data_IF_921005001690
#
_entry.id   IF_921005001690
#
_cell.length_a   1.000
_cell.length_b   1.000
_cell.length_c   1.000
_cell.angle_alpha   90.00
_cell.angle_beta   90.00
_cell.angle_gamma   90.00
#
_symmetry.space_group_name_H-M   'P 1'
#
loop_
_entity.id
_entity.type
_entity.pdbx_description
1 polymer ?
#
# COMPACT_ATOMS: atom_id res chain seq x y z
N UNK A 1 -17.27 11.34 4.58
CA UNK A 1 -16.77 12.06 3.21
C UNK A 1 -16.62 11.33 2.04
N UNK A 2 -17.36 11.35 0.69
CA UNK A 2 -17.43 9.80 0.00
C UNK A 2 -15.92 9.78 -1.01
N UNK A 3 -15.60 8.33 -1.19
CA UNK A 3 -15.17 7.80 -1.81
C UNK A 3 -14.59 8.18 -3.36
N UNK A 4 -15.40 9.62 -3.93
CA UNK A 4 -15.56 9.58 -4.78
C UNK A 4 -14.46 10.47 -5.59
N UNK A 5 -13.73 10.72 -4.76
CA UNK A 5 -12.18 12.04 -4.88
C UNK A 5 -10.88 11.06 -5.80
N UNK A 6 -10.76 9.77 -5.43
CA UNK A 6 -10.09 8.72 -6.28
C UNK A 6 -10.43 7.91 -7.54
N UNK A 7 -11.23 8.00 -8.00
CA UNK A 7 -11.90 7.53 -9.22
C UNK A 7 -11.27 8.13 -10.63
N UNK A 8 -10.61 9.15 -10.30
CA UNK A 8 -9.96 9.79 -12.01
C UNK A 8 -8.47 9.68 -11.94
N UNK A 9 -7.94 9.04 -10.73
CA UNK A 9 -6.62 8.55 -10.66
C UNK A 9 -6.38 7.36 -11.37
N UNK A 10 -5.09 7.58 -12.02
CA UNK A 10 -4.22 6.03 -12.80
C UNK A 10 -4.32 5.10 -12.17
N UNK A 11 -4.48 4.21 -12.74
CA UNK A 11 -3.82 2.95 -12.24
C UNK A 11 -2.37 2.69 -13.02
N UNK A 12 -1.15 2.44 -11.77
CA UNK A 12 0.21 2.43 -12.27
C UNK A 12 0.54 0.51 -11.92
N UNK A 13 1.09 -0.29 -12.79
CA UNK A 13 2.32 -1.30 -12.36
C UNK A 13 3.26 -0.72 -11.73
N UNK A 14 3.86 -1.36 -10.85
CA UNK A 14 4.98 -1.11 -9.61
C UNK A 14 5.81 -2.28 -10.48
N UNK A 15 6.88 -1.95 -9.93
CA UNK A 15 8.06 -3.10 -9.97
C UNK A 15 9.33 -2.71 -8.80
N UNK A 16 9.59 -3.32 -8.12
CA UNK A 16 10.76 -3.49 -7.35
C UNK A 16 11.82 -2.31 -8.20
N UNK A 17 12.35 -1.02 -7.60
CA UNK A 17 13.21 -0.66 -8.22
C UNK A 17 14.95 -1.43 -8.01
N UNK A 18 15.28 -2.28 -7.09
CA UNK A 18 16.39 -3.26 -7.06
C UNK A 18 16.87 -4.26 -8.22
N UNK A 19 14.92 -4.96 -8.38
CA UNK A 19 15.44 -6.26 -9.43
C UNK A 19 14.49 -6.36 -10.14
N UNK A 20 13.57 -5.43 -10.89
CA UNK A 20 12.19 -5.52 -11.37
C UNK A 20 11.39 -6.53 -11.90
N UNK A 21 11.18 -6.91 -10.79
CA UNK A 21 10.40 -7.91 -9.45
C UNK A 21 9.14 -7.18 -9.67
N UNK A 22 7.76 -7.76 -10.52
CA UNK A 22 6.28 -7.22 -10.16
C UNK A 22 6.14 -7.35 -8.54
N UNK A 23 5.80 -5.69 -8.53
CA UNK A 23 5.09 -5.97 -6.48
C UNK A 23 3.53 -5.84 -6.63
N UNK A 24 3.16 -5.20 -7.44
CA UNK A 24 1.68 -4.96 -8.14
C UNK A 24 1.32 -4.20 -9.28
N UNK A 25 -0.32 -4.35 -9.52
CA UNK A 25 -0.98 -4.33 -10.49
C UNK A 25 -2.19 -2.67 -10.70
N UNK A 26 -2.22 -2.87 -9.46
CA UNK A 26 -3.02 -1.57 -8.72
C UNK A 26 -2.97 -0.80 -7.94
N UNK A 27 -1.43 -0.07 -8.53
CA UNK A 27 -0.57 0.73 -7.36
C UNK A 27 -1.34 2.61 -7.82
N UNK A 28 -1.85 3.03 -6.92
CA UNK A 28 -2.39 4.59 -7.08
C UNK A 28 -1.06 5.40 -6.26
N UNK A 29 -0.67 6.73 -7.12
CA UNK A 29 -0.17 7.66 -6.15
C UNK A 29 -0.58 8.37 -5.82
N UNK A 30 -0.04 8.61 -4.30
CA UNK A 30 -0.08 8.97 -3.05
C UNK A 30 0.44 10.07 -2.63
N UNK A 31 0.30 10.31 -1.78
CA UNK A 31 1.68 11.76 -0.68
C UNK A 31 1.15 11.27 0.77
N UNK A 32 1.83 11.40 1.50
CA UNK A 32 1.90 11.35 3.24
C UNK A 32 0.73 12.48 3.83
N UNK A 33 -0.15 12.00 4.61
CA UNK A 33 -0.82 12.85 4.90
C UNK A 33 -0.41 13.81 6.12
N UNK A 34 0.84 13.13 6.40
CA UNK A 34 1.26 14.46 7.34
C UNK A 34 2.54 15.13 6.88
N UNK A 35 3.08 14.35 5.75
CA UNK A 35 3.70 15.32 5.12
C UNK A 35 3.66 15.01 3.17
N UNK A 36 2.95 16.25 2.61
CA UNK A 36 2.65 16.26 0.93
C UNK A 36 3.71 16.08 0.24
N UNK A 37 5.12 16.43 0.22
CA UNK A 37 6.47 16.07 -0.31
C UNK A 37 6.86 15.10 -0.59
N UNK A 38 6.39 14.01 0.39
CA UNK A 38 6.86 12.81 0.34
C UNK A 38 5.79 11.80 -0.14
N UNK A 39 5.68 11.73 -1.54
CA UNK A 39 5.05 10.92 -2.79
C UNK A 39 5.55 9.44 -2.57
N UNK A 40 4.27 8.74 -2.54
CA UNK A 40 4.70 7.00 -2.53
C UNK A 40 3.02 6.45 -3.17
N UNK A 41 3.32 5.31 -3.63
CA UNK A 41 2.29 4.46 -3.82
C UNK A 41 1.62 3.63 -2.79
N UNK A 42 0.13 3.59 -3.21
CA UNK A 42 -0.51 2.48 -2.44
C UNK A 42 -1.26 1.60 -3.13
N UNK A 43 -1.65 0.45 -2.70
CA UNK A 43 -2.50 -0.89 -3.27
C UNK A 43 -4.50 -1.18 -2.52
N UNK A 44 -4.96 -1.32 -3.21
CA UNK A 44 -5.99 -2.39 -2.43
C UNK A 44 -6.05 -3.19 -2.25
N UNK A 45 -5.13 -4.22 -3.19
CA UNK A 45 -4.96 -5.88 -2.85
C UNK A 45 -3.86 -6.05 -1.73
N UNK A 46 -4.03 -6.59 -1.09
CA UNK A 46 -2.66 -7.47 0.05
C UNK A 46 -1.51 -7.93 -1.36
N UNK A 47 -0.75 -7.22 -1.73
CA UNK A 47 0.82 -8.25 -2.12
C UNK A 47 1.05 -9.83 -1.42
N UNK A 48 0.18 -10.10 -1.34
CA UNK A 48 0.53 -11.53 -0.22
C UNK A 48 1.89 -12.64 -1.41
N UNK A 49 1.85 -12.38 -2.62
CA UNK A 49 2.90 -12.95 -3.27
C UNK A 49 3.98 -12.44 -3.93
N UNK A 50 4.51 -11.03 -3.90
CA UNK A 50 5.36 -10.35 -4.10
C UNK A 50 6.43 -9.66 -3.08
N UNK A 51 5.66 -9.58 -2.14
CA UNK A 51 6.11 -8.64 -0.74
C UNK A 51 6.13 -9.65 0.63
N UNK A 52 6.55 -9.93 1.66
CA UNK A 52 6.35 -10.10 3.01
C UNK A 52 7.37 -8.85 3.86
N UNK A 53 6.63 -9.42 4.90
CA UNK A 53 7.17 -8.36 6.61
C UNK A 53 8.40 -8.77 6.88
N UNK A 54 8.85 -7.37 7.41
CA UNK A 54 10.54 -7.02 7.88
C UNK A 54 10.44 -6.84 9.23
N UNK A 55 10.93 -7.42 10.04
CA UNK A 55 11.43 -6.79 11.41
C UNK A 55 9.89 -6.77 12.35
N UNK A 56 10.06 -6.31 13.26
CA UNK A 56 8.71 -6.04 14.11
C UNK A 56 8.55 -4.53 13.58
N UNK A 57 7.02 -4.43 14.09
CA UNK A 57 6.36 -3.54 13.95
C UNK A 57 6.46 -2.46 15.27
N UNK A 58 6.69 -1.16 14.42
CA UNK A 58 6.79 0.37 14.63
C UNK A 58 5.64 1.38 15.27
N UNK A 59 5.89 2.88 15.37
CA UNK A 59 4.87 3.78 15.68
C UNK A 59 5.57 4.48 15.07
N UNK A 60 4.66 5.58 14.00
CA UNK A 60 5.45 6.65 13.96
C UNK A 60 5.43 7.28 14.65
N UNK A 61 6.25 8.44 14.60
CA UNK A 61 6.26 9.74 15.64
C UNK A 61 5.25 10.99 15.45
N UNK A 62 4.90 11.13 13.90
CA UNK A 62 3.76 12.09 13.71
C UNK A 62 2.59 11.83 13.92
N UNK A 63 1.94 10.52 13.62
CA UNK A 63 0.29 10.19 13.88
C UNK A 63 0.45 8.89 14.66
N UNK A 64 1.18 8.01 15.42
CA UNK A 64 0.89 7.14 16.50
C UNK A 64 0.60 5.76 15.63
N UNK A 65 0.26 5.80 13.96
CA UNK A 65 -0.11 4.80 13.66
C UNK A 65 0.91 3.70 13.40
N UNK A 66 0.40 2.07 14.14
CA UNK A 66 1.39 1.34 13.74
C UNK A 66 1.43 0.95 12.36
N UNK A 67 3.20 0.75 11.94
CA UNK A 67 3.47 0.06 10.82
C UNK A 67 4.36 -0.89 11.01
N UNK A 68 4.29 -1.80 9.59
CA UNK A 68 5.58 -2.91 9.57
C UNK A 68 5.92 -2.83 7.92
N UNK A 69 7.60 -2.62 8.18
CA UNK A 69 8.34 -2.86 6.56
C UNK A 69 7.51 -3.93 5.94
N UNK A 70 7.92 -3.73 4.25
CA UNK A 70 7.54 -5.04 3.65
C UNK A 70 8.91 -4.94 3.12
N UNK A 71 9.17 -6.04 2.36
CA UNK A 71 10.54 -6.53 1.65
C UNK A 71 10.07 -7.40 0.30
N UNK A 72 10.78 -6.85 -0.54
CA UNK A 72 10.78 -7.57 -1.91
C UNK A 72 11.13 -8.78 -2.23
N UNK A 73 9.83 -10.08 -2.22
CA UNK A 73 9.98 -11.54 -2.04
C UNK A 73 11.62 -12.06 -2.50
N UNK A 74 11.50 -11.27 -4.38
CA UNK A 74 12.81 -11.66 -5.28
C UNK A 74 14.39 -10.93 -4.73
N UNK A 75 14.20 -10.32 -4.17
CA UNK A 75 15.69 -9.67 -3.26
C UNK A 75 15.74 -9.38 -1.93
N UNK A 76 15.01 -9.30 -1.20
CA UNK A 76 14.92 -9.01 0.04
C UNK A 76 15.24 -7.70 0.16
N UNK A 77 15.03 -6.55 -0.36
CA UNK A 77 15.50 -5.19 -0.03
C UNK A 77 13.94 -4.60 0.45
N UNK A 78 13.92 -3.73 1.01
CA UNK A 78 12.35 -3.32 1.93
C UNK A 78 12.29 -2.18 0.46
N UNK A 79 10.67 -2.47 0.09
CA UNK A 79 9.95 -1.39 -0.55
C UNK A 79 8.80 -0.44 -0.10
N UNK A 80 8.79 -0.89 1.08
CA UNK A 80 7.17 0.09 1.47
C UNK A 80 7.08 -0.42 2.85
N UNK A 81 5.87 -0.37 3.42
CA UNK A 81 4.98 -0.58 4.42
C UNK A 81 3.99 -0.72 4.72
N UNK A 82 3.37 -1.63 5.56
CA UNK A 82 1.44 -2.18 6.08
C UNK A 82 1.44 -1.07 7.46
N UNK A 83 0.06 -0.54 6.85
CA UNK A 83 -0.51 -0.05 7.92
C UNK A 83 -0.71 -0.99 8.96
N UNK A 84 -0.48 -1.70 10.17
CA UNK A 84 -0.93 -2.46 10.88
C UNK A 84 -2.05 -1.94 11.66
N UNK A 85 -1.94 -0.79 12.10
CA UNK A 85 -3.21 -0.49 12.96
C UNK A 85 -3.46 1.19 12.73
N UNK A 86 -3.80 1.96 12.39
CA UNK A 86 -3.96 3.39 11.88
C UNK A 86 -5.14 3.92 12.83
N UNK A 87 -3.87 5.34 13.27
CA UNK A 87 -4.93 6.17 14.47
C UNK A 87 -6.05 6.92 13.93
N UNK A 88 -6.63 7.35 15.08
CA UNK A 88 -8.08 7.94 14.65
C UNK A 88 -8.22 9.21 13.94
N UNK A 89 -6.67 10.02 14.34
CA UNK A 89 -6.94 11.34 12.85
C UNK A 89 -6.53 10.86 11.47
N UNK A 90 -5.88 9.60 11.31
CA UNK A 90 -5.44 9.16 10.10
C UNK A 90 -6.80 8.70 9.13
N UNK A 91 -7.60 8.26 10.13
CA UNK A 91 -8.81 7.30 9.85
C UNK A 91 -9.59 8.68 9.48
N UNK A 92 -9.67 9.92 10.27
CA UNK A 92 -10.91 10.68 10.36
C UNK A 92 -10.60 11.80 8.99
N UNK A 93 -9.22 11.76 8.45
CA UNK A 93 -8.67 12.63 7.55
C UNK A 93 -9.02 12.15 6.17
N UNK A 94 -8.72 12.71 4.79
CA UNK A 94 -9.37 12.58 3.50
C UNK A 94 -7.74 11.40 3.55
N UNK A 95 -8.13 10.23 3.35
CA UNK A 95 -7.22 8.73 2.83
C UNK A 95 -7.95 8.20 2.23
N UNK A 96 -7.44 7.56 1.08
CA UNK A 96 -7.99 6.49 -0.16
C UNK A 96 -8.39 5.22 0.46
N UNK A 97 -7.95 4.87 1.86
CA UNK A 97 -8.48 3.34 2.67
C UNK A 97 -7.71 2.72 2.05
N UNK A 98 -6.00 2.48 1.81
CA UNK A 98 -5.46 1.42 1.43
C UNK A 98 -4.14 1.41 2.89
N UNK A 99 -3.61 0.19 2.79
CA UNK A 99 -2.92 -0.65 3.93
C UNK A 99 -1.36 -0.47 3.75
N UNK A 100 -1.64 -0.48 2.64
CA UNK A 100 -0.20 -1.08 1.36
C UNK A 100 0.58 -0.08 0.83
N UNK A 101 1.66 0.51 0.98
CA UNK A 101 1.86 1.70 0.74
C UNK A 101 3.49 1.21 0.50
N UNK A 102 4.16 1.97 -0.62
CA UNK A 102 5.62 1.73 -1.28
C UNK A 102 6.02 2.70 -1.47
N UNK A 103 7.15 3.03 -1.09
CA UNK A 103 8.09 3.85 -1.28
C UNK A 103 8.15 4.50 -2.75
N UNK A 104 8.45 6.17 -2.74
CA UNK A 104 8.77 5.92 -4.68
C UNK A 104 9.84 5.92 -5.03
N UNK A 105 10.69 6.01 -4.18
CA UNK A 105 12.42 5.58 -4.20
C UNK A 105 12.62 4.13 -4.65
N UNK A 106 12.10 3.54 -3.99
CA UNK A 106 12.11 1.71 -4.07
C UNK A 106 11.15 1.25 -5.34
N UNK A 107 10.49 1.62 -5.95
CA UNK A 107 9.58 1.31 -7.56
C UNK A 107 9.94 2.13 -8.52
N UNK A 108 10.06 1.46 -9.46
CA UNK A 108 9.69 1.78 -11.04
C UNK A 108 8.13 2.15 -11.01
N UNK A 109 7.59 3.03 -11.88
CA UNK A 109 6.16 2.69 -12.31
C UNK A 109 5.53 2.89 -13.76
N UNK A 110 5.04 2.40 -14.07
CA UNK A 110 4.45 2.38 -15.38
C UNK A 110 2.50 2.49 -15.65
N UNK A 111 2.29 3.51 -16.01
CA UNK A 111 1.09 3.67 -15.73
C UNK A 111 0.14 2.83 -16.96
N UNK A 112 -1.22 1.96 -16.24
CA UNK A 112 -2.18 0.87 -17.09
C UNK A 112 -2.68 1.95 -18.17
N UNK A 113 -2.65 1.31 -19.09
CA UNK A 113 -3.73 1.41 -20.34
C UNK A 113 -5.37 0.55 -19.78
N UNK A 114 -6.41 0.89 -20.60
CA UNK A 114 -7.25 0.10 -20.35
C UNK A 114 -7.88 -0.67 -21.69
N UNK A 115 -8.82 -1.49 -21.49
CA UNK A 115 -8.94 -2.40 -22.65
C UNK A 115 -9.12 -2.27 -24.11
N UNK A 116 -8.92 -0.82 -24.54
CA UNK A 116 -8.68 -0.49 -25.67
C UNK A 116 -7.42 0.00 -26.30
N UNK A 117 -6.64 -0.27 -24.85
CA UNK A 117 -5.14 0.17 -25.15
C UNK A 117 -5.09 2.05 -25.54
N UNK A 118 -5.57 2.43 -25.85
CA UNK A 118 -5.54 4.51 -26.02
C UNK A 118 -5.30 4.81 -25.10
N UNK A 119 -6.03 4.48 -24.35
CA UNK A 119 -6.77 5.61 -22.77
C UNK A 119 -5.54 5.06 -21.71
N UNK A 120 -5.37 5.93 -20.55
CA UNK A 120 -4.70 5.45 -19.41
C UNK A 120 -6.28 4.64 -18.77
N UNK A 121 -5.97 3.96 -17.82
CA UNK A 121 -6.83 3.15 -16.84
C UNK A 121 -7.27 3.56 -15.54
N UNK A 122 -8.38 3.87 -15.56
CA UNK A 122 -8.86 4.69 -13.84
C UNK A 122 -9.04 3.85 -13.08
N UNK A 123 -9.12 4.42 -12.03
CA UNK A 123 -9.37 3.68 -10.73
C UNK A 123 -10.79 3.39 -10.65
N UNK A 124 -11.53 4.79 -10.91
CA UNK A 124 -12.93 3.98 -11.29
C UNK A 124 -13.55 3.09 -12.66
N UNK A 125 -12.64 2.84 -13.05
CA UNK A 125 -12.63 1.37 -13.92
C UNK A 125 -12.69 0.45 -13.81
N UNK A 126 -11.83 0.02 -12.50
CA UNK A 126 -11.20 -1.76 -12.17
C UNK A 126 -12.61 -2.48 -11.70
N UNK A 127 -12.61 -3.47 -12.01
CA UNK A 127 -12.88 -4.56 -11.19
C UNK A 127 -13.30 -4.25 -9.55
N UNK A 128 -14.06 -4.65 -9.15
CA UNK A 128 -14.90 -4.39 -8.00
C UNK A 128 -13.88 -6.00 -7.05
N UNK A 129 -13.24 -5.90 -6.10
CA UNK A 129 -12.21 -7.33 -5.67
C UNK A 129 -13.06 -8.36 -4.89
N UNK A 130 -13.21 -9.60 -5.28
CA UNK A 130 -13.96 -10.64 -4.53
C UNK A 130 -13.26 -10.54 -3.22
N UNK A 131 -14.50 -11.18 -2.26
CA UNK A 131 -13.66 -10.62 -0.59
C UNK A 131 -12.89 -12.28 -0.56
N UNK A 132 -13.09 -13.13 -1.15
CA UNK A 132 -12.61 -14.15 -0.55
C UNK A 132 -10.94 -15.01 0.03
N UNK A 133 -9.78 -13.92 -0.32
CA UNK A 133 -8.38 -13.95 -0.07
C UNK A 133 -7.79 -13.51 1.46
N UNK A 134 -8.64 -13.36 2.51
CA UNK A 134 -8.04 -12.65 3.59
C UNK A 134 -7.76 -13.97 4.50
N UNK A 135 -6.47 -14.12 4.21
CA UNK A 135 -5.57 -15.22 4.96
C UNK A 135 -4.56 -13.93 5.83
N UNK A 136 -5.67 -13.55 7.18
CA UNK A 136 -5.10 -13.10 8.52
C UNK A 136 -3.74 -13.55 8.66
N UNK A 137 -2.01 -12.68 8.62
CA UNK A 137 -0.99 -13.45 9.32
C UNK A 137 -1.57 -12.90 11.17
N UNK A 138 -1.79 -14.54 11.44
CA UNK A 138 -1.92 -14.06 13.20
C UNK A 138 -0.44 -13.44 13.90
N UNK A 139 -0.55 -12.54 14.29
CA UNK A 139 0.70 -11.61 15.29
C UNK A 139 0.29 -11.92 16.34
N UNK A 140 -0.14 -13.20 17.13
CA UNK A 140 -0.22 -13.59 18.49
C UNK A 140 1.28 -13.65 19.27
N UNK A 141 1.62 -12.32 19.32
CA UNK A 141 3.03 -12.35 20.35
C UNK A 141 2.94 -12.41 21.74
N UNK A 142 2.22 -12.95 22.67
CA UNK A 142 2.08 -12.84 24.06
C UNK A 142 2.87 -12.17 24.52
N UNK A 143 2.49 -10.91 24.95
CA UNK A 143 3.01 -10.22 26.14
C UNK A 143 1.82 -9.84 27.27
N UNK A 144 1.56 -10.51 27.59
CA UNK A 144 1.45 -10.51 29.20
C UNK A 144 1.59 -9.26 29.83
N UNK A 145 -0.36 -8.39 30.12
CA UNK A 145 -0.61 -7.75 30.63
C UNK A 145 -0.65 -8.37 32.36
N UNK A 146 0.19 -7.78 33.01
CA UNK A 146 0.05 -8.51 34.80
C UNK A 146 -0.55 -7.29 34.99
N UNK A 147 -1.63 -8.00 36.23
CA UNK A 147 -3.20 -7.08 37.00
C UNK A 147 -3.73 -6.21 36.34
#
# INVERSE_FOLDING_TARGET
MSASSFKNKCVSRLNCAYCDGLLCTRGMKAVLLADTEIELFSTDIPPNRTVDFVASCYSTTSCKCKLRDIACLKCGNVVGYHVVAPCKPCLLSCNNGHFWMFNSESVVTTNRLDASGLNLLLWGDLPELDQSDEETPDCSSEDEFIR
#
